data_IF_343193024723
#
_entry.id   IF_343193024723
#
_cell.length_a   1.000
_cell.length_b   1.000
_cell.length_c   1.000
_cell.angle_alpha   90.00
_cell.angle_beta   90.00
_cell.angle_gamma   90.00
#
_symmetry.space_group_name_H-M   'P 1'
#
loop_
_entity.id
_entity.type
_entity.pdbx_description
1 polymer ?
#
# COMPACT_ATOMS: atom_id res chain seq x y z
N UNK A 1 -0.27 2.75 -5.38
CA UNK A 1 -1.67 2.88 -5.71
C UNK A 1 -1.94 4.62 -5.98
N UNK A 2 -2.16 4.88 -7.09
CA UNK A 2 -2.45 6.76 -6.71
C UNK A 2 -3.64 7.34 -6.46
N UNK A 3 -4.42 6.35 -5.87
CA UNK A 3 -5.96 7.27 -5.35
C UNK A 3 -6.98 6.83 -6.42
N UNK A 4 -8.38 6.62 -5.49
CA UNK A 4 -9.55 6.54 -6.67
C UNK A 4 -10.46 7.70 -6.64
N UNK A 5 -10.24 9.06 -6.04
CA UNK A 5 -10.85 9.72 -5.98
C UNK A 5 -11.24 10.61 -6.81
N UNK A 6 -10.55 10.50 -7.82
CA UNK A 6 -10.62 10.52 -9.82
C UNK A 6 -11.07 12.21 -9.93
N UNK A 7 -10.68 13.06 -11.16
CA UNK A 7 -10.07 13.96 -11.14
C UNK A 7 -10.63 15.16 -10.69
N UNK A 8 -11.42 15.27 -9.40
CA UNK A 8 -12.06 16.37 -8.41
C UNK A 8 -10.83 16.60 -7.65
N UNK A 9 -9.94 15.41 -7.50
CA UNK A 9 -8.90 15.67 -6.75
C UNK A 9 -7.61 16.21 -7.21
N UNK A 10 -6.89 17.51 -6.71
CA UNK A 10 -6.25 18.43 -7.64
C UNK A 10 -4.78 17.35 -7.28
N UNK A 11 -4.26 16.09 -6.38
CA UNK A 11 -3.36 15.78 -6.15
C UNK A 11 -3.20 14.07 -6.39
N UNK A 12 -2.33 13.28 -6.11
CA UNK A 12 -2.69 12.05 -6.19
C UNK A 12 -2.15 11.55 -4.41
N UNK A 13 -3.11 10.59 -3.87
CA UNK A 13 -2.83 10.54 -2.48
C UNK A 13 -1.49 10.07 -1.97
N UNK A 14 -1.76 10.39 -0.25
CA UNK A 14 -0.22 9.65 0.06
C UNK A 14 -0.22 8.02 0.26
N UNK A 15 0.46 7.52 0.40
CA UNK A 15 2.24 8.04 0.10
C UNK A 15 2.39 7.99 -1.40
N UNK A 16 1.99 7.66 -2.96
CA UNK A 16 1.94 7.88 -4.12
C UNK A 16 2.31 9.51 -4.44
N UNK A 17 1.89 10.43 -3.64
CA UNK A 17 2.34 11.31 -3.76
C UNK A 17 4.24 11.79 -3.39
N UNK A 18 4.67 10.78 -3.07
CA UNK A 18 6.22 10.82 -2.93
C UNK A 18 6.93 10.61 -4.19
N UNK A 19 7.63 11.63 -4.99
CA UNK A 19 8.54 11.05 -5.94
C UNK A 19 9.38 9.97 -6.43
N UNK A 20 9.58 10.11 -5.26
CA UNK A 20 10.64 8.57 -5.57
C UNK A 20 9.80 7.21 -5.22
N UNK A 21 8.43 6.95 -5.02
CA UNK A 21 7.64 6.09 -5.02
C UNK A 21 7.47 5.62 -6.79
N UNK A 22 6.85 4.37 -6.98
CA UNK A 22 6.10 4.32 -8.45
C UNK A 22 4.91 4.46 -8.50
N UNK A 23 4.63 5.75 -8.09
CA UNK A 23 2.40 5.84 -8.51
C UNK A 23 2.27 5.45 -9.61
N UNK A 24 1.09 4.32 -9.51
CA UNK A 24 0.50 3.78 -10.22
C UNK A 24 -1.04 4.00 -10.75
N UNK A 25 -1.48 4.52 -11.43
CA UNK A 25 -2.95 5.13 -12.05
C UNK A 25 -4.05 4.05 -12.54
N UNK A 26 -4.99 3.73 -13.44
CA UNK A 26 -5.70 3.04 -13.85
C UNK A 26 -5.73 2.69 -15.07
N UNK A 27 -5.91 1.98 -15.54
CA UNK A 27 -5.79 1.78 -17.15
C UNK A 27 -7.50 1.20 -17.00
N UNK A 28 -8.09 0.98 -18.18
CA UNK A 28 -9.51 0.55 -18.25
C UNK A 28 -9.53 -0.25 -19.67
N UNK A 29 -8.87 -1.50 -19.90
CA UNK A 29 -8.98 -2.25 -21.15
C UNK A 29 -10.11 -2.29 -22.13
N UNK A 30 -11.07 -1.84 -21.73
CA UNK A 30 -12.63 -1.94 -22.39
C UNK A 30 -13.04 -3.26 -22.94
N UNK A 31 -12.25 -4.38 -22.38
CA UNK A 31 -12.16 -5.59 -22.76
C UNK A 31 -11.97 -6.37 -23.64
N UNK A 32 -10.89 -5.41 -24.38
CA UNK A 32 -10.14 -5.81 -25.55
C UNK A 32 -8.50 -5.68 -25.14
N UNK A 33 -7.99 -6.93 -25.74
CA UNK A 33 -6.59 -6.89 -26.08
C UNK A 33 -5.83 -5.57 -26.80
N UNK A 34 -6.76 -4.67 -27.36
CA UNK A 34 -5.77 -3.72 -27.80
C UNK A 34 -5.71 -3.01 -27.39
N UNK A 35 -4.97 -2.08 -27.01
CA UNK A 35 -4.69 -0.67 -26.29
C UNK A 35 -5.09 0.60 -26.84
N UNK A 36 -5.65 0.57 -28.29
CA UNK A 36 -5.87 1.64 -28.87
C UNK A 36 -7.18 2.24 -28.48
N UNK A 37 -8.12 1.62 -27.78
CA UNK A 37 -9.62 1.53 -27.33
C UNK A 37 -9.25 1.78 -25.68
N UNK A 38 -8.57 1.66 -25.21
CA UNK A 38 -7.98 1.54 -23.78
C UNK A 38 -8.41 3.60 -23.11
N UNK A 39 -8.70 3.91 -21.51
CA UNK A 39 -9.35 4.78 -21.67
C UNK A 39 -8.46 4.81 -19.67
N UNK A 40 -7.90 6.15 -19.44
CA UNK A 40 -7.90 6.43 -17.99
C UNK A 40 -9.37 6.37 -17.15
N UNK A 41 -9.77 5.61 -16.49
CA UNK A 41 -10.75 5.94 -15.93
C UNK A 41 -11.19 7.19 -14.85
N UNK A 42 -11.79 7.49 -14.62
CA UNK A 42 -12.47 9.09 -14.21
C UNK A 42 -12.25 9.13 -12.32
N UNK A 43 -12.47 7.28 -12.40
CA UNK A 43 -12.14 7.54 -10.83
C UNK A 43 -10.68 7.55 -10.69
N UNK A 44 -9.83 6.96 -10.95
CA UNK A 44 -8.13 6.92 -10.92
C UNK A 44 -8.08 8.53 -10.91
N UNK A 45 -7.44 8.54 -9.55
CA UNK A 45 -6.76 10.16 -9.25
C UNK A 45 -5.53 10.39 -10.44
N UNK A 46 -5.67 11.63 -10.67
CA UNK A 46 -4.63 12.16 -11.58
C UNK A 46 -3.53 13.24 -10.90
N UNK A 47 -3.04 13.70 -11.50
CA UNK A 47 -2.43 14.48 -10.33
C UNK A 47 -2.45 16.57 -11.00
N UNK A 48 -1.68 17.07 -10.45
CA UNK A 48 -1.70 18.87 -10.57
C UNK A 48 -0.54 19.54 -11.58
N UNK A 49 0.05 18.34 -12.46
CA UNK A 49 1.02 18.51 -13.12
C UNK A 49 2.72 18.86 -12.51
N UNK A 50 2.47 19.18 -11.17
CA UNK A 50 3.91 18.66 -10.79
C UNK A 50 3.70 17.34 -9.98
N UNK A 51 3.11 16.86 -9.87
CA UNK A 51 3.26 15.25 -9.23
C UNK A 51 2.07 14.55 -10.38
N UNK A 52 1.95 14.06 -10.72
CA UNK A 52 0.86 12.77 -11.55
C UNK A 52 1.59 11.39 -11.25
N UNK A 53 0.74 10.48 -11.66
CA UNK A 53 1.00 9.05 -11.69
C UNK A 53 1.95 8.83 -12.30
N UNK A 54 2.83 7.90 -12.40
CA UNK A 54 4.34 7.13 -13.27
C UNK A 54 3.38 6.61 -14.65
N UNK A 55 3.16 5.99 -14.82
CA UNK A 55 2.18 5.35 -15.60
C UNK A 55 1.02 4.82 -15.06
N UNK A 56 0.32 4.21 -16.13
CA UNK A 56 -1.02 3.32 -15.46
C UNK A 56 -1.05 1.95 -16.07
N UNK A 57 -1.51 0.95 -15.58
CA UNK A 57 -1.84 -0.38 -15.50
C UNK A 57 -3.13 -0.79 -15.37
N UNK A 58 -3.37 -2.07 -15.74
CA UNK A 58 -4.92 -2.70 -15.75
C UNK A 58 -5.55 -3.05 -14.46
N UNK A 59 -6.55 -1.75 -13.93
CA UNK A 59 -6.85 -1.19 -12.76
C UNK A 59 -8.42 -1.69 -13.16
N UNK A 60 -9.35 -1.57 -13.57
CA UNK A 60 -11.01 -1.93 -13.91
C UNK A 60 -10.94 -3.71 -14.58
N UNK A 61 -12.03 -4.10 -13.67
CA UNK A 61 -12.27 -5.43 -13.73
C UNK A 61 -11.52 -6.66 -14.09
N UNK A 62 -10.37 -6.00 -12.69
CA UNK A 62 -9.55 -7.31 -12.65
C UNK A 62 -10.06 -8.00 -11.96
N UNK A 63 -10.14 -9.56 -11.97
CA UNK A 63 -10.53 -10.89 -11.85
C UNK A 63 -9.13 -11.26 -10.99
N UNK A 64 -9.22 -11.41 -9.24
CA UNK A 64 -8.22 -11.82 -8.92
C UNK A 64 -8.59 -12.67 -8.04
N UNK A 65 -8.10 -13.46 -6.63
CA UNK A 65 -8.51 -14.41 -5.56
C UNK A 65 -9.53 -13.66 -4.77
N UNK A 66 -10.44 -14.89 -4.84
CA UNK A 66 -12.15 -14.68 -3.29
C UNK A 66 -11.56 -14.17 -1.87
N UNK A 67 -11.54 -13.49 -1.22
CA UNK A 67 -11.42 -14.47 0.02
C UNK A 67 -13.20 -13.98 0.67
N UNK A 68 -13.70 -15.53 1.20
CA UNK A 68 -14.98 -15.44 1.32
C UNK A 68 -15.47 -15.18 2.37
N UNK A 69 -16.81 -14.34 2.40
CA UNK A 69 -16.73 -13.79 3.81
C UNK A 69 -16.34 -12.31 4.52
N UNK A 70 -15.42 -12.05 3.46
CA UNK A 70 -15.27 -10.42 3.75
C UNK A 70 -15.76 -9.48 3.53
N UNK A 71 -15.42 -8.17 4.03
CA UNK A 71 -16.91 -7.26 4.18
C UNK A 71 -17.26 -6.54 2.42
N UNK A 72 -16.24 -7.18 1.13
CA UNK A 72 -16.50 -6.69 0.22
C UNK A 72 -16.83 -7.61 -0.26
N UNK A 73 -16.52 -9.12 -0.15
CA UNK A 73 -17.25 -10.41 -0.69
C UNK A 73 -18.74 -10.17 -0.62
N UNK A 74 -19.07 -9.87 0.37
CA UNK A 74 -20.23 -9.84 1.74
C UNK A 74 -21.61 -8.88 0.74
N UNK A 75 -20.63 -7.20 0.57
CA UNK A 75 -21.31 -6.43 0.22
C UNK A 75 -21.31 -5.98 -1.36
N UNK A 76 -20.60 -7.02 -2.01
CA UNK A 76 -20.97 -6.91 -3.74
C UNK A 76 -20.62 -7.96 -4.17
N UNK A 77 -21.74 -8.92 -3.94
CA UNK A 77 -21.79 -10.59 -4.89
C UNK A 77 -21.13 -10.47 -6.09
N UNK A 78 -22.00 -9.11 -6.50
CA UNK A 78 -21.81 -9.10 -8.08
C UNK A 78 -20.63 -9.13 -8.75
N UNK A 79 -19.30 -9.27 -7.75
CA UNK A 79 -18.23 -8.80 -8.08
C UNK A 79 -17.91 -10.39 -8.30
N UNK A 80 -18.37 -11.38 -7.18
CA UNK A 80 -18.02 -13.16 -7.38
C UNK A 80 -17.73 -13.41 -8.43
N UNK A 81 -16.57 -14.39 -8.98
CA UNK A 81 -16.99 -15.06 -10.58
C UNK A 81 -16.43 -16.72 -10.57
N UNK A 82 -17.88 -17.22 -9.82
CA UNK A 82 -17.61 -18.59 -9.80
C UNK A 82 -17.25 -18.53 -8.17
N UNK A 83 -16.75 -19.84 -7.17
CA UNK A 83 -16.30 -20.07 -6.47
C UNK A 83 -15.07 -19.32 -5.73
N UNK A 84 -14.01 -18.91 -6.52
CA UNK A 84 -12.44 -18.83 -6.31
C UNK A 84 -12.24 -17.18 -6.83
N UNK A 85 -12.95 -17.22 -7.59
CA UNK A 85 -12.60 -15.46 -8.16
C UNK A 85 -13.31 -14.08 -7.80
N UNK A 86 -12.94 -13.06 -7.80
CA UNK A 86 -13.41 -11.50 -7.06
C UNK A 86 -13.05 -10.78 -8.22
N UNK A 87 -14.21 -9.99 -9.28
CA UNK A 87 -13.59 -8.98 -9.85
C UNK A 87 -13.57 -6.96 -9.08
N UNK A 88 -12.62 -6.86 -9.22
CA UNK A 88 -12.56 -5.39 -8.61
C UNK A 88 -12.01 -4.45 -9.68
N UNK A 89 -12.11 -3.12 -8.86
CA UNK A 89 -11.78 -2.07 -9.92
C UNK A 89 -10.82 -0.71 -9.01
N UNK A 90 -9.85 -0.49 -9.08
CA UNK A 90 -9.35 0.39 -8.72
C UNK A 90 -7.99 0.15 -8.87
N UNK A 91 -7.00 1.40 -8.44
CA UNK A 91 -5.29 1.61 -8.67
C UNK A 91 -4.90 0.76 -8.01
N UNK A 92 -5.01 0.26 -6.68
CA UNK A 92 -4.91 -1.00 -6.05
C UNK A 92 -4.50 -2.55 -6.92
N UNK A 93 -5.56 -2.42 -7.73
CA UNK A 93 -5.23 -3.53 -8.80
C UNK A 93 -3.98 -3.34 -10.15
N UNK A 94 -4.49 -2.03 -10.13
CA UNK A 94 -3.02 -1.35 -11.41
C UNK A 94 -1.81 -1.73 -10.28
N UNK A 95 -1.77 -1.28 -9.34
CA UNK A 95 -0.45 -1.60 -7.97
C UNK A 95 -0.36 -2.78 -8.19
N UNK A 96 -0.81 -3.77 -8.19
CA UNK A 96 -0.39 -4.99 -7.97
C UNK A 96 -0.14 -5.92 -9.30
N UNK A 97 -0.63 -5.53 -10.27
CA UNK A 97 -0.22 -5.86 -11.92
C UNK A 97 1.44 -4.98 -12.06
N UNK A 98 1.61 -4.03 -11.74
CA UNK A 98 2.76 -2.71 -11.48
C UNK A 98 3.85 -4.10 -10.58
N UNK A 99 3.68 -3.80 -9.45
CA UNK A 99 4.68 -5.15 -8.39
C UNK A 99 5.03 -6.16 -9.05
N UNK A 100 4.52 -6.69 -9.78
CA UNK A 100 4.07 -8.05 -10.61
C UNK A 100 5.50 -7.93 -11.66
N UNK A 101 5.14 -6.90 -12.52
CA UNK A 101 5.93 -6.34 -13.73
C UNK A 101 7.43 -5.83 -12.83
N UNK A 102 7.45 -5.18 -12.07
CA UNK A 102 9.25 -5.15 -11.09
C UNK A 102 9.30 -6.21 -10.20
N UNK A 103 8.74 -7.27 -9.68
CA UNK A 103 9.16 -8.64 -9.71
C UNK A 103 10.30 -9.21 -10.77
N UNK A 104 9.26 -9.29 -11.95
CA UNK A 104 10.07 -9.62 -13.31
C UNK A 104 11.22 -9.33 -13.49
N UNK A 105 11.11 -7.85 -13.90
CA UNK A 105 12.66 -7.19 -13.75
C UNK A 105 13.66 -7.83 -13.30
N UNK A 106 13.02 -7.11 -11.83
CA UNK A 106 14.32 -7.90 -10.74
C UNK A 106 14.74 -9.27 -10.66
N UNK A 107 13.96 -10.11 -11.36
CA UNK A 107 13.92 -11.71 -11.51
C UNK A 107 15.23 -11.93 -12.55
N UNK A 108 14.51 -11.09 -13.57
CA UNK A 108 15.75 -10.98 -15.15
C UNK A 108 16.89 -10.39 -14.26
N UNK A 109 16.97 -9.25 -13.83
CA UNK A 109 18.51 -8.66 -13.43
C UNK A 109 18.26 -8.18 -12.02
N UNK A 110 19.02 -9.36 -11.00
CA UNK A 110 18.39 -9.19 -9.69
C UNK A 110 18.98 -7.71 -9.20
N UNK A 111 20.18 -7.35 -9.62
CA UNK A 111 21.02 -5.82 -9.29
C UNK A 111 20.55 -4.77 -9.32
N UNK A 112 19.23 -4.79 -10.52
CA UNK A 112 18.13 -3.26 -10.19
C UNK A 112 17.88 -2.62 -9.25
N UNK A 113 18.48 -0.99 -9.31
CA UNK A 113 17.89 -0.45 -8.06
C UNK A 113 16.74 0.28 -8.12
N UNK A 114 15.73 0.60 -7.33
CA UNK A 114 14.46 1.16 -7.42
C UNK A 114 14.46 1.90 -8.66
N UNK A 115 15.18 2.68 -8.56
CA UNK A 115 15.59 4.02 -9.52
C UNK A 115 15.73 3.29 -10.68
N UNK A 116 16.41 2.84 -11.05
CA UNK A 116 16.27 1.96 -12.27
C UNK A 116 15.11 1.36 -12.73
N UNK A 117 14.27 0.80 -12.02
CA UNK A 117 12.96 -0.21 -12.27
C UNK A 117 12.24 1.02 -12.72
N UNK A 118 11.87 1.87 -11.93
CA UNK A 118 11.01 2.67 -12.25
C UNK A 118 11.18 3.02 -13.68
N UNK A 119 12.60 3.92 -13.82
CA UNK A 119 13.05 4.49 -14.67
C UNK A 119 12.43 3.62 -16.12
N UNK A 120 13.36 1.86 -16.33
CA UNK A 120 12.34 1.19 -17.04
C UNK A 120 11.14 1.26 -17.39
N UNK A 121 10.40 0.68 -16.56
CA UNK A 121 8.85 0.85 -16.50
C UNK A 121 8.26 2.39 -16.91
N UNK A 122 8.72 3.47 -16.60
CA UNK A 122 8.09 4.53 -17.29
C UNK A 122 8.61 4.75 -18.81
N UNK A 123 10.15 4.39 -18.51
CA UNK A 123 10.79 4.85 -20.27
C UNK A 123 9.94 4.26 -21.71
N UNK A 124 9.59 3.05 -20.86
CA UNK A 124 9.07 1.82 -22.33
C UNK A 124 7.64 1.92 -22.11
N UNK A 125 6.81 2.83 -20.93
CA UNK A 125 5.45 2.61 -21.08
C UNK A 125 5.19 3.24 -22.62
N UNK A 126 3.85 2.99 -22.92
CA UNK A 126 3.11 3.11 -24.31
C UNK A 126 1.74 4.13 -24.12
N UNK A 127 2.04 5.14 -24.44
CA UNK A 127 0.78 6.61 -24.52
C UNK A 127 -0.35 5.97 -24.82
N UNK A 128 -1.27 6.40 -24.08
CA UNK A 128 -2.83 6.00 -24.69
C UNK A 128 -3.09 7.15 -25.07
N UNK A 129 -3.71 7.43 -26.84
CA UNK A 129 -4.30 7.86 -27.71
C UNK A 129 -5.25 8.71 -27.26
N UNK A 130 -5.32 9.97 -26.67
CA UNK A 130 -6.43 10.79 -26.23
C UNK A 130 -7.04 10.81 -24.81
N UNK A 131 -5.98 10.03 -23.92
CA UNK A 131 -6.00 10.24 -22.14
C UNK A 131 -4.97 11.36 -22.24
N UNK A 132 -6.03 12.11 -20.93
CA UNK A 132 -5.36 13.08 -19.72
C UNK A 132 -4.14 13.00 -19.55
N UNK A 133 -2.90 13.91 -20.12
CA UNK A 133 -1.31 13.50 -19.32
C UNK A 133 -1.21 13.48 -17.87
N UNK A 134 -1.78 14.16 -17.34
CA UNK A 134 -1.93 14.22 -15.93
C UNK A 134 -2.89 13.07 -14.78
N UNK A 135 -3.01 12.19 -15.84
CA UNK A 135 -4.08 10.76 -15.44
C UNK A 135 -2.84 9.74 -15.88
N UNK A 136 -2.31 9.38 -17.35
CA UNK A 136 -1.81 8.78 -17.61
C UNK A 136 -0.52 8.40 -16.98
N UNK A 137 -0.09 9.70 -16.88
CA UNK A 137 1.73 9.80 -16.71
C UNK A 137 2.54 9.26 -18.01
N UNK A 138 3.06 8.23 -17.95
CA UNK A 138 4.18 8.09 -18.92
C UNK A 138 3.04 6.88 -20.02
N UNK A 139 2.10 6.81 -19.37
CA UNK A 139 1.41 6.22 -20.47
C UNK A 139 1.27 3.98 -19.52
N UNK A 140 0.38 3.41 -20.45
CA UNK A 140 -0.07 2.43 -19.97
C UNK A 140 1.76 1.38 -20.03
N UNK A 141 1.34 0.84 -19.21
CA UNK A 141 2.63 -0.47 -18.48
C UNK A 141 3.39 -1.11 -19.79
N UNK A 142 4.29 -1.25 -20.38
CA UNK A 142 4.34 -2.28 -21.37
C UNK A 142 5.97 -2.74 -21.02
N UNK A 143 5.59 -4.23 -20.38
CA UNK A 143 6.46 -5.30 -19.79
C UNK A 143 7.34 -5.58 -20.86
N UNK A 144 6.99 -6.18 -22.15
CA UNK A 144 7.86 -6.72 -22.67
C UNK A 144 9.05 -5.48 -23.52
N UNK A 145 8.53 -4.27 -23.75
CA UNK A 145 9.31 -3.18 -23.90
C UNK A 145 10.62 -3.41 -22.64
N UNK A 146 10.17 -2.69 -21.79
CA UNK A 146 10.94 -3.03 -20.18
C UNK A 146 11.71 -4.11 -20.37
N UNK A 147 11.39 -5.10 -20.53
CA UNK A 147 12.31 -6.87 -20.53
C UNK A 147 13.24 -6.65 -21.65
N UNK A 148 13.48 -5.78 -22.59
CA UNK A 148 14.38 -5.50 -23.56
C UNK A 148 15.05 -4.44 -23.61
N UNK A 149 14.80 -3.01 -23.05
CA UNK A 149 15.61 -1.99 -22.77
C UNK A 149 16.71 -2.21 -22.03
N UNK A 150 17.56 -1.73 -22.42
CA UNK A 150 19.00 -1.87 -21.53
C UNK A 150 18.86 -1.24 -20.31
N UNK A 151 19.68 -2.19 -19.39
CA UNK A 151 19.63 -1.10 -18.13
C UNK A 151 20.04 0.57 -17.78
N UNK A 152 18.89 1.49 -17.91
CA UNK A 152 19.15 2.62 -17.71
C UNK A 152 20.46 3.42 -16.50
N UNK A 153 21.38 4.36 -17.18
CA UNK A 153 21.32 4.94 -15.48
C UNK A 153 20.63 5.91 -14.51
N UNK A 154 20.10 5.84 -14.10
CA UNK A 154 18.61 6.60 -13.21
C UNK A 154 19.45 6.29 -11.63
N UNK A 155 19.04 8.01 -11.40
CA UNK A 155 19.14 8.05 -9.80
C UNK A 155 18.41 9.28 -9.61
N UNK A 156 17.37 9.15 -8.63
CA UNK A 156 16.38 10.16 -8.22
C UNK A 156 17.14 10.83 -7.56
N UNK A 157 16.80 12.11 -7.67
CA UNK A 157 17.30 13.65 -6.96
C UNK A 157 16.68 14.39 -6.46
N UNK A 158 15.16 14.13 -5.85
CA UNK A 158 14.09 14.68 -5.11
C UNK A 158 14.78 14.98 -4.03
N UNK A 159 13.88 16.07 -3.39
CA UNK A 159 14.11 16.59 -1.42
C UNK A 159 14.23 15.35 -0.93
N UNK A 160 14.58 14.24 0.14
CA UNK A 160 14.69 13.10 0.45
C UNK A 160 13.54 13.99 1.82
N UNK A 161 12.34 13.46 2.21
CA UNK A 161 10.95 13.88 3.33
C UNK A 161 12.36 14.24 4.97
N UNK A 162 11.75 15.43 5.39
CA UNK A 162 12.55 15.79 6.52
C UNK A 162 11.81 14.47 7.97
N UNK A 163 10.55 14.09 7.36
CA UNK A 163 9.47 13.35 8.30
C UNK A 163 9.07 14.98 9.54
N UNK A 164 9.19 16.07 9.15
CA UNK A 164 8.81 17.52 10.11
C UNK A 164 7.66 17.89 9.56
N UNK A 165 6.88 17.09 8.99
CA UNK A 165 5.71 17.69 8.27
C UNK A 165 5.00 17.93 8.90
N UNK A 166 3.10 18.24 8.78
CA UNK A 166 1.81 18.44 9.43
C UNK A 166 1.65 17.07 9.40
N UNK A 167 0.79 16.38 10.54
CA UNK A 167 -0.03 15.25 10.55
C UNK A 167 -1.20 15.58 10.17
N UNK A 168 -2.00 16.80 10.59
CA UNK A 168 -3.14 17.26 9.96
C UNK A 168 -3.38 16.96 8.68
N UNK A 169 -2.25 17.89 8.14
CA UNK A 169 -1.66 17.88 6.44
C UNK A 169 -1.93 16.09 5.76
N UNK A 170 -1.20 14.91 6.31
CA UNK A 170 -1.02 13.74 5.93
C UNK A 170 -2.32 13.44 6.17
N UNK A 171 -3.67 13.32 7.34
CA UNK A 171 -4.13 12.84 7.38
C UNK A 171 -5.32 13.23 6.18
N UNK A 172 -5.18 14.58 5.68
CA UNK A 172 -6.53 14.87 4.58
C UNK A 172 -7.24 15.06 5.12
N UNK A 173 -8.59 14.72 4.35
CA UNK A 173 -9.89 14.60 4.52
C UNK A 173 -10.64 13.80 5.46
N UNK A 174 -9.86 12.41 6.45
CA UNK A 174 -10.30 11.45 6.42
C UNK A 174 -9.47 11.36 8.20
N UNK A 175 -10.14 11.58 9.03
CA UNK A 175 -10.07 11.63 10.22
C UNK A 175 -10.64 10.33 10.97
N UNK A 176 -9.75 9.67 12.08
CA UNK A 176 -10.41 8.90 13.17
C UNK A 176 -11.48 9.43 14.27
N UNK A 177 -12.51 9.05 14.28
CA UNK A 177 -12.83 9.79 15.32
C UNK A 177 -13.35 8.53 16.12
N UNK A 178 -13.57 9.28 17.38
CA UNK A 178 -14.37 8.58 18.84
C UNK A 178 -15.21 8.73 18.83
N UNK A 179 -16.61 8.41 19.55
CA UNK A 179 -17.84 9.08 20.17
C UNK A 179 -18.47 10.22 19.39
N UNK A 180 -18.25 10.17 18.19
CA UNK A 180 -18.21 11.96 17.26
C UNK A 180 -17.14 13.13 17.40
N UNK A 181 -15.88 12.56 18.30
CA UNK A 181 -14.56 13.38 18.18
C UNK A 181 -13.66 13.41 17.56
N UNK A 182 -13.24 13.78 16.16
CA UNK A 182 -12.46 13.43 15.21
C UNK A 182 -11.41 13.63 15.37
N UNK A 183 -10.05 12.97 15.28
CA UNK A 183 -8.72 13.33 15.66
C UNK A 183 -7.96 14.45 14.54
N UNK A 184 -8.55 15.66 15.14
CA UNK A 184 -7.86 16.61 14.03
C UNK A 184 -7.03 17.85 14.65
N UNK A 185 -6.08 18.27 13.58
CA UNK A 185 -4.97 19.55 13.78
C UNK A 185 -3.82 18.65 13.75
N UNK A 186 -2.41 19.32 14.36
CA UNK A 186 -1.28 18.65 14.93
C UNK A 186 -0.83 18.02 15.94
N UNK A 187 -1.96 16.99 16.27
CA UNK A 187 -1.86 15.75 17.18
C UNK A 187 -1.82 14.50 17.53
N UNK A 188 -0.95 13.67 18.00
CA UNK A 188 -1.09 12.32 17.71
C UNK A 188 -2.22 11.71 17.98
N UNK A 189 -2.47 9.82 18.54
CA UNK A 189 -3.16 9.58 18.41
C UNK A 189 -3.30 9.42 20.40
N UNK A 190 -2.79 10.11 20.97
CA UNK A 190 -2.89 10.58 22.57
C UNK A 190 -3.21 11.69 22.73
N UNK A 191 -3.86 12.37 21.41
CA UNK A 191 -3.84 14.28 21.87
C UNK A 191 -2.62 14.96 22.20
N UNK A 192 -1.53 14.65 22.07
CA UNK A 192 -0.26 15.30 22.09
C UNK A 192 0.16 16.07 21.34
N UNK A 193 0.42 17.71 21.17
CA UNK A 193 0.76 18.10 20.36
C UNK A 193 1.84 17.14 19.37
N UNK A 194 1.77 17.67 17.73
CA UNK A 194 3.01 16.59 17.44
C UNK A 194 4.33 17.20 17.33
N UNK A 195 5.62 16.55 17.65
CA UNK A 195 7.22 16.62 17.72
C UNK A 195 7.63 16.07 16.29
N UNK A 196 7.06 16.37 15.52
CA UNK A 196 7.75 15.81 14.12
C UNK A 196 9.22 15.98 14.36
N UNK A 197 10.22 17.08 14.86
CA UNK A 197 11.38 16.81 15.05
C UNK A 197 11.94 15.44 16.12
N UNK A 198 11.15 15.36 16.82
CA UNK A 198 11.53 14.22 17.89
C UNK A 198 11.14 13.23 17.23
N UNK A 199 10.07 12.79 16.69
CA UNK A 199 9.30 11.69 15.71
C UNK A 199 10.14 11.37 14.49
N UNK A 200 10.64 12.15 14.26
CA UNK A 200 11.55 11.87 12.82
C UNK A 200 12.97 11.75 13.46
N UNK A 201 13.35 11.75 14.48
CA UNK A 201 14.87 11.57 14.86
C UNK A 201 14.78 10.09 15.29
N UNK A 202 13.49 9.82 16.32
CA UNK A 202 13.11 8.49 16.64
C UNK A 202 13.20 7.83 15.60
N UNK A 203 12.36 7.78 14.67
CA UNK A 203 12.20 7.10 13.52
C UNK A 203 13.42 6.69 12.56
N UNK A 204 13.92 7.36 12.14
CA UNK A 204 15.51 7.41 11.50
C UNK A 204 16.33 6.46 12.62
N UNK A 205 16.41 6.71 13.78
CA UNK A 205 17.15 5.54 15.01
C UNK A 205 16.84 4.29 15.01
N UNK A 206 15.23 4.17 14.31
CA UNK A 206 14.30 2.68 14.89
C UNK A 206 14.32 2.67 16.10
N UNK A 207 13.79 3.67 17.17
CA UNK A 207 13.40 3.69 18.38
C UNK A 207 12.03 4.67 18.33
N UNK A 208 11.35 5.05 17.77
CA UNK A 208 10.01 5.82 17.42
C UNK A 208 9.13 4.64 18.32
N UNK A 209 9.41 3.19 17.80
CA UNK A 209 8.78 1.87 18.60
C UNK A 209 9.53 1.12 19.29
N UNK A 210 9.30 1.10 20.47
CA UNK A 210 10.23 -0.27 21.39
C UNK A 210 9.28 -0.77 22.48
N UNK A 211 9.14 -2.34 22.66
CA UNK A 211 8.16 -2.82 23.83
C UNK A 211 6.97 -2.44 24.11
N UNK A 212 6.27 -1.76 22.94
CA UNK A 212 4.85 -1.17 22.94
C UNK A 212 4.63 -0.09 23.07
N UNK A 213 5.77 0.51 23.73
CA UNK A 213 6.07 2.15 23.39
C UNK A 213 5.96 2.81 22.32
N UNK A 214 5.36 3.92 21.81
CA UNK A 214 5.26 5.18 20.71
C UNK A 214 5.52 6.14 21.52
N UNK A 215 6.51 6.69 20.41
CA UNK A 215 7.18 7.71 20.77
C UNK A 215 7.32 8.13 22.65
N UNK A 216 7.49 7.06 23.06
CA UNK A 216 7.61 7.43 24.87
C UNK A 216 6.53 6.89 25.80
N UNK A 217 5.54 7.00 24.78
CA UNK A 217 3.90 6.84 25.29
C UNK A 217 3.62 4.61 25.63
N UNK A 218 3.21 4.50 26.09
CA UNK A 218 2.46 3.36 26.15
C UNK A 218 1.43 3.09 25.13
N UNK A 219 1.43 2.37 23.85
CA UNK A 219 0.68 2.42 23.03
C UNK A 219 0.22 0.48 23.11
N UNK A 220 0.74 -0.47 22.92
CA UNK A 220 0.21 -1.82 23.48
C UNK A 220 1.40 -2.24 24.77
N UNK A 221 0.98 -3.91 25.07
CA UNK A 221 1.45 -4.44 25.74
C UNK A 221 2.80 -5.06 25.37
N UNK A 222 3.72 -4.70 26.39
CA UNK A 222 5.11 -5.07 26.27
C UNK A 222 5.80 -6.56 26.00
N UNK A 223 4.87 -7.24 26.03
CA UNK A 223 5.21 -8.87 25.30
C UNK A 223 3.91 -9.82 24.71
N UNK A 224 4.27 -10.73 24.09
CA UNK A 224 3.05 -11.63 23.81
C UNK A 224 3.17 -12.80 25.15
N UNK A 225 2.15 -12.69 25.67
CA UNK A 225 1.71 -13.67 26.75
C UNK A 225 1.53 -15.04 26.12
N UNK A 226 2.77 -15.73 26.55
CA UNK A 226 2.73 -17.18 26.15
C UNK A 226 1.80 -18.37 27.14
N UNK A 227 0.56 -18.82 26.96
CA UNK A 227 0.05 -19.91 27.24
C UNK A 227 -1.36 -19.76 26.49
N UNK A 228 -1.33 -21.48 26.12
CA UNK A 228 -1.92 -22.04 25.28
C UNK A 228 -2.93 -21.44 24.00
N UNK A 229 -2.42 -22.59 22.74
CA UNK A 229 -2.92 -22.46 21.39
C UNK A 229 -4.26 -21.88 21.19
N UNK A 230 -4.66 -20.89 21.28
CA UNK A 230 -5.87 -20.45 21.10
C UNK A 230 -6.19 -18.59 20.64
N UNK A 231 -5.40 -17.84 21.21
CA UNK A 231 -5.29 -16.72 21.33
C UNK A 231 -3.96 -15.93 21.36
N UNK A 232 -3.35 -15.51 20.93
CA UNK A 232 -2.49 -14.90 20.73
C UNK A 232 -2.60 -13.79 21.11
N UNK A 233 -2.70 -12.75 22.27
CA UNK A 233 -2.96 -11.61 22.71
C UNK A 233 -1.68 -11.14 23.40
N UNK A 234 -1.38 -9.79 22.79
CA UNK A 234 -0.64 -8.88 24.11
C UNK A 234 -0.83 -8.52 25.51
N UNK A 235 0.12 -9.33 26.21
CA UNK A 235 -0.16 -8.70 27.45
C UNK A 235 -1.07 -7.02 27.35
N UNK A 236 -2.03 -7.12 28.09
CA UNK A 236 -3.08 -6.03 28.10
C UNK A 236 -2.35 -5.06 28.97
N UNK A 237 -2.46 -3.87 28.46
CA UNK A 237 -2.29 -2.93 29.45
C UNK A 237 -3.07 -2.11 29.53
N UNK A 238 -3.61 -1.71 30.68
CA UNK A 238 -4.37 -0.83 30.64
C UNK A 238 -4.67 0.70 30.39
N UNK A 239 -5.43 1.08 29.43
CA UNK A 239 -5.35 2.14 29.00
C UNK A 239 -5.79 3.94 29.56
N UNK A 240 -4.61 3.74 30.30
CA UNK A 240 -4.84 5.07 31.07
C UNK A 240 -4.05 6.23 30.89
N UNK A 241 -4.52 6.58 30.17
CA UNK A 241 -4.62 8.13 29.64
C UNK A 241 -5.38 8.91 29.13
N UNK A 242 -5.79 9.81 29.82
CA UNK A 242 -7.04 11.11 29.03
C UNK A 242 -6.59 12.06 28.29
N UNK A 243 -6.83 12.70 27.60
CA UNK A 243 -8.18 12.89 26.74
C UNK A 243 -8.60 13.18 25.18
N UNK A 244 -9.13 13.20 24.67
CA UNK A 244 -9.84 14.21 23.64
C UNK A 244 -10.94 14.33 24.59
N UNK A 245 -10.91 16.38 24.85
CA UNK A 245 -11.66 16.87 25.90
C UNK A 245 -12.06 15.98 26.70
N UNK A 246 -12.17 15.93 27.86
CA UNK A 246 -12.25 14.36 28.76
C UNK A 246 -12.96 13.54 28.85
N UNK A 247 -12.37 12.10 28.16
CA UNK A 247 -13.02 11.34 28.86
C UNK A 247 -11.46 9.86 28.67
N UNK A 248 -11.47 8.89 29.57
CA UNK A 248 -10.64 8.02 29.58
C UNK A 248 -10.87 6.90 28.55
N UNK A 249 -10.05 6.17 28.20
CA UNK A 249 -10.20 4.74 27.33
C UNK A 249 -11.42 3.89 28.07
N UNK A 250 -12.21 3.57 28.14
CA UNK A 250 -12.26 2.61 29.10
C UNK A 250 -13.07 1.22 27.75
N UNK A 251 -12.99 -0.34 28.34
CA UNK A 251 -12.84 -1.30 27.72
C UNK A 251 -14.47 -1.43 26.61
N UNK A 252 -15.48 -0.79 26.84
CA UNK A 252 -16.47 -0.89 26.64
C UNK A 252 -16.58 -0.72 25.06
N UNK A 253 -16.17 -0.55 24.30
CA UNK A 253 -16.02 0.65 23.16
C UNK A 253 -15.34 -0.68 22.06
N UNK A 254 -14.27 -1.17 22.31
CA UNK A 254 -13.98 -1.86 21.18
C UNK A 254 -13.73 -3.11 20.92
N UNK A 255 -15.53 -4.01 21.74
CA UNK A 255 -16.17 -4.95 22.10
C UNK A 255 -17.27 -4.95 21.33
N UNK A 256 -17.64 -4.03 20.82
CA UNK A 256 -19.33 -3.72 20.30
C UNK A 256 -19.25 -3.87 18.94
N UNK A 257 -18.10 -2.64 17.82
CA UNK A 257 -18.41 -2.88 16.45
C UNK A 257 -16.63 -2.90 16.39
N UNK A 258 -16.10 -3.71 15.41
CA UNK A 258 -15.26 -4.20 14.78
C UNK A 258 -14.04 -4.87 15.89
N UNK A 259 -13.89 -5.92 15.71
CA UNK A 259 -13.40 -6.84 15.23
C UNK A 259 -14.14 -8.50 15.45
N UNK A 260 -15.30 -8.90 14.75
CA UNK A 260 -15.93 -9.81 14.68
C UNK A 260 -14.36 -10.82 14.45
N UNK A 261 -13.84 -11.72 14.86
CA UNK A 261 -12.99 -12.40 14.44
C UNK A 261 -13.88 -13.73 14.33
N UNK A 262 -13.75 -13.77 12.96
CA UNK A 262 -14.18 -15.23 11.78
C UNK A 262 -13.33 -15.09 10.45
N UNK A 263 -11.69 -15.06 10.79
CA UNK A 263 -10.81 -15.86 10.19
C UNK A 263 -9.37 -15.06 10.57
N UNK A 264 -9.05 -15.82 11.92
CA UNK A 264 -7.72 -15.67 11.76
C UNK A 264 -6.97 -16.94 12.34
N UNK A 265 -7.13 -18.06 11.58
CA UNK A 265 -7.00 -19.58 11.79
C UNK A 265 -5.34 -19.42 11.41
N UNK A 266 -4.43 -19.13 12.58
CA UNK A 266 -3.56 -19.85 13.27
C UNK A 266 -2.33 -20.23 12.49
N UNK A 267 -2.65 -20.49 11.05
CA UNK A 267 -1.26 -21.27 10.39
C UNK A 267 -0.85 -20.23 8.58
N UNK A 268 -0.97 -18.97 8.76
CA UNK A 268 -0.80 -18.32 8.04
C UNK A 268 0.75 -17.17 8.38
N UNK A 269 0.78 -17.26 9.40
CA UNK A 269 1.99 -16.76 9.95
C UNK A 269 3.52 -17.44 10.07
N UNK A 270 3.77 -18.16 10.00
CA UNK A 270 5.03 -19.16 9.84
C UNK A 270 5.46 -19.00 8.44
N UNK A 271 5.55 -18.11 7.76
CA UNK A 271 6.41 -17.93 6.69
C UNK A 271 6.55 -16.26 6.19
N UNK A 272 7.41 -15.68 6.62
CA UNK A 272 7.46 -14.07 6.19
C UNK A 272 7.45 -13.04 7.63
N UNK A 273 7.63 -12.99 8.39
CA UNK A 273 8.33 -11.91 9.05
C UNK A 273 9.00 -10.80 8.34
N UNK A 274 8.31 -9.52 8.42
CA UNK A 274 8.28 -8.41 7.74
C UNK A 274 9.28 -7.79 8.99
N UNK A 275 10.62 -7.78 9.23
CA UNK A 275 11.15 -6.77 9.93
C UNK A 275 12.07 -6.04 8.80
N UNK A 276 12.44 -4.67 9.13
CA UNK A 276 12.74 -3.63 8.48
C UNK A 276 14.34 -3.81 8.64
N UNK A 277 14.63 -5.04 9.52
CA UNK A 277 16.83 -5.23 9.41
C UNK A 277 16.79 -6.03 8.58
N UNK A 278 15.44 -6.24 7.47
CA UNK A 278 16.79 -7.76 6.95
C UNK A 278 16.95 -7.85 5.69
N UNK A 279 17.33 -6.48 5.56
CA UNK A 279 17.73 -6.13 4.06
C UNK A 279 19.27 -5.60 3.88
N UNK A 280 20.07 -6.84 4.85
CA UNK A 280 21.64 -6.27 4.77
C UNK A 280 22.02 -7.50 5.14
N UNK A 281 21.86 -8.38 5.20
CA UNK A 281 22.43 -9.70 5.02
C UNK A 281 21.67 -11.13 4.95
N UNK A 282 21.74 -11.47 3.27
CA UNK A 282 21.71 -13.16 3.21
C UNK A 282 22.41 -13.25 1.50
N UNK A 283 23.40 -13.98 1.77
CA UNK A 283 24.13 -14.60 0.39
C UNK A 283 23.06 -15.65 -0.17
N UNK A 284 23.17 -15.44 -1.73
CA UNK A 284 22.11 -16.29 -2.10
C UNK A 284 23.48 -17.39 -2.31
N UNK A 285 22.63 -18.45 -1.82
CA UNK A 285 23.01 -20.04 -2.26
C UNK A 285 22.10 -20.28 -2.93
N UNK A 286 22.61 -21.17 -3.95
CA UNK A 286 21.89 -22.08 -4.98
C UNK A 286 21.35 -23.38 -4.61
N UNK A 287 20.35 -23.88 -4.91
CA UNK A 287 19.85 -24.86 -5.59
C UNK A 287 18.67 -25.25 -5.54
N UNK A 288 18.19 -25.61 -6.88
CA UNK A 288 17.27 -26.22 -7.19
C UNK A 288 15.64 -25.98 -8.03
N UNK A 289 15.12 -25.72 -9.13
CA UNK A 289 14.40 -25.56 -10.00
C UNK A 289 14.17 -27.63 -10.03
N UNK A 290 12.87 -28.10 -10.03
CA UNK A 290 12.59 -29.04 -11.08
C UNK A 290 11.70 -28.74 -10.92
N UNK A 291 10.86 -28.70 -12.75
CA UNK A 291 9.98 -28.89 -13.40
C UNK A 291 8.43 -29.85 -13.19
N UNK A 292 7.50 -29.31 -13.52
CA UNK A 292 5.89 -29.91 -14.35
C UNK A 292 5.04 -28.72 -14.40
N UNK A 293 4.73 -29.01 -15.89
CA UNK A 293 4.45 -29.72 -17.08
C UNK A 293 2.84 -29.78 -17.18
N UNK A 294 2.98 -29.01 -18.57
CA UNK A 294 1.18 -28.92 -19.44
C UNK A 294 0.86 -30.27 -19.55
N UNK A 295 -0.83 -30.89 -18.98
CA UNK A 295 -1.14 -31.42 -19.76
C UNK A 295 -2.88 -31.25 -20.21
N UNK A 296 -3.04 -31.05 -21.69
CA UNK A 296 -3.66 -30.96 -22.22
C UNK A 296 -4.79 -32.61 -22.04
N UNK A 297 -6.61 -31.93 -21.37
CA UNK A 297 -7.53 -32.66 -21.97
C UNK A 297 -8.94 -31.65 -21.21
#
# INVERSE_FOLDING_TARGET
>A
AGGNAGYGSPQLNNPAYDPYLLAVGADDANGTLSTADDVVPDWSSRGDGSRNPDLVAPGKSIVSLRDPGSEIDLTHPEGRVGGRFFRGSGTSQAAAVVSGAAALLLQQRPSLTPDQVKALLTSTATNIPGADPLAQGAGFLNLKAAYKAKTPAATQSWPTSSGTGSLEAARGSSHVEMEGVPLDGDQDIFGTPWDGATWAQNSWSGTSWSGGMWNGEVWSGSGWSRNSWSRNSWSTVLWTRNSWSHNSWSDGYWSRNSWSGSTWTGDALLRNSWSADSWSRNSWSRNSWSSAGWGDQ
#
